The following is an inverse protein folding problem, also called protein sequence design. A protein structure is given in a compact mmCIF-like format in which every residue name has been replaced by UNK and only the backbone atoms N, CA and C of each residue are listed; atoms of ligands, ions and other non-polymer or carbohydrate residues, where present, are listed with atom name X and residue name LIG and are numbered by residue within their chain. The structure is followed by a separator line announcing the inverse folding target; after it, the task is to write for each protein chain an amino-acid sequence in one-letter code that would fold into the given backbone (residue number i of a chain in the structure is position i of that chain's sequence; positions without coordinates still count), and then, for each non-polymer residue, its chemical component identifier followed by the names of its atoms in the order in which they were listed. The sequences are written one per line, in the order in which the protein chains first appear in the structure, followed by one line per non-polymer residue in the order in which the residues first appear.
data_IF_246579405001
#
_entry.id   IF_246579405001
#
_cell.length_a   1.000
_cell.length_b   1.000
_cell.length_c   1.000
_cell.angle_alpha   90.00
_cell.angle_beta   90.00
_cell.angle_gamma   90.00
#
_symmetry.space_group_name_H-M   'P 1'
#
loop_
_entity.id
_entity.type
_entity.pdbx_description
1 polymer ?
#
# COMPACT_ATOMS: atom_id res chain seq x y z
N UNK A 1 -16.53 7.64 -1.19
CA UNK A 1 -15.27 9.27 -1.66
C UNK A 1 -14.88 9.66 -0.53
N UNK A 2 -15.71 10.05 0.48
CA UNK A 2 -15.73 10.42 1.84
C UNK A 2 -13.99 9.99 2.73
N UNK A 3 -14.30 8.19 2.73
CA UNK A 3 -13.52 7.25 3.54
C UNK A 3 -11.94 7.83 2.84
N UNK A 4 -11.42 8.01 1.40
CA UNK A 4 -10.29 7.84 1.22
C UNK A 4 -10.12 9.28 1.13
N UNK A 5 -10.56 10.30 1.03
CA UNK A 5 -10.30 11.74 1.55
C UNK A 5 -9.96 11.99 2.63
N UNK A 6 -10.85 11.52 3.84
CA UNK A 6 -10.38 11.67 5.19
C UNK A 6 -8.72 10.60 5.46
N UNK A 7 -8.41 9.53 4.80
CA UNK A 7 -7.76 8.79 4.92
C UNK A 7 -5.94 9.59 4.25
N UNK A 8 -6.81 10.19 2.96
CA UNK A 8 -5.60 11.20 2.63
C UNK A 8 -4.98 12.61 3.28
N UNK A 9 -6.27 12.91 3.91
CA UNK A 9 -6.01 13.89 4.90
C UNK A 9 -5.15 13.42 5.72
N UNK A 10 -5.68 12.38 6.70
CA UNK A 10 -4.62 11.56 7.76
C UNK A 10 -3.40 11.55 7.99
N UNK A 11 -3.11 10.95 6.41
CA UNK A 11 -1.65 10.28 6.06
C UNK A 11 -0.45 11.29 5.55
N UNK A 12 -1.30 12.60 4.85
CA UNK A 12 -0.39 13.37 4.46
C UNK A 12 -0.15 14.86 5.27
N UNK A 13 -1.05 15.02 6.33
CA UNK A 13 -1.10 15.88 7.20
C UNK A 13 -0.04 16.06 8.21
N UNK A 14 1.11 15.31 7.73
CA UNK A 14 2.19 15.12 8.94
C UNK A 14 3.06 15.81 8.93
N UNK A 15 2.62 18.00 8.82
CA UNK A 15 3.54 19.17 7.91
C UNK A 15 4.83 19.20 9.17
N UNK A 16 3.83 18.45 10.27
CA UNK A 16 5.37 19.33 11.14
C UNK A 16 6.28 18.33 11.65
N UNK A 17 6.06 16.68 11.13
CA UNK A 17 7.43 15.53 11.71
C UNK A 17 8.09 14.88 10.08
N UNK A 18 8.76 15.32 10.00
CA UNK A 18 9.96 14.50 9.10
C UNK A 18 10.03 13.31 9.41
N UNK A 19 10.05 12.49 8.58
CA UNK A 19 10.20 10.81 8.53
C UNK A 19 12.04 11.00 7.94
N UNK A 20 12.37 10.25 8.91
CA UNK A 20 14.25 10.10 9.06
C UNK A 20 14.73 8.05 8.38
N UNK A 21 13.45 8.00 7.99
CA UNK A 21 14.09 6.57 7.62
C UNK A 21 14.37 6.95 6.17
N UNK A 22 15.57 6.26 5.47
CA UNK A 22 16.17 6.36 4.79
C UNK A 22 14.86 5.44 3.53
N UNK A 23 14.31 6.52 2.64
CA UNK A 23 13.96 5.68 1.43
C UNK A 23 14.12 4.82 0.66
N UNK A 24 15.87 4.40 0.21
CA UNK A 24 16.52 3.52 0.03
C UNK A 24 16.55 2.11 0.26
N UNK A 25 16.37 2.02 1.87
CA UNK A 25 16.31 1.03 2.34
C UNK A 25 15.24 -0.03 2.03
N UNK A 26 13.90 0.91 1.88
CA UNK A 26 12.72 0.52 1.99
C UNK A 26 12.55 0.16 0.80
N UNK A 27 13.11 1.23 -0.51
CA UNK A 27 12.74 0.89 -1.69
C UNK A 27 13.54 -0.56 -1.73
N UNK A 28 14.72 -0.97 -1.27
CA UNK A 28 15.13 -1.97 -1.31
C UNK A 28 14.75 -3.50 -0.85
N UNK A 29 13.96 -3.13 0.89
CA UNK A 29 13.03 -4.10 1.19
C UNK A 29 11.88 -4.24 0.29
N UNK A 30 11.18 -3.55 -0.41
CA UNK A 30 10.13 -3.52 -1.41
C UNK A 30 10.09 -4.66 -2.66
N UNK A 31 11.35 -4.48 -3.07
CA UNK A 31 12.12 -5.23 -3.97
C UNK A 31 12.13 -6.79 -3.68
N UNK A 32 12.76 -6.95 -2.57
CA UNK A 32 12.89 -8.48 -1.71
C UNK A 32 12.10 -9.12 -1.46
N UNK A 33 11.03 -7.70 -0.78
CA UNK A 33 9.90 -8.87 -0.84
C UNK A 33 9.02 -8.90 -2.13
N UNK A 34 9.37 -8.44 -2.80
CA UNK A 34 8.18 -8.89 -4.43
C UNK A 34 8.97 -9.75 -5.25
N UNK A 35 10.56 -10.30 -4.94
CA UNK A 35 10.96 -11.23 -5.44
C UNK A 35 10.47 -12.63 -4.79
N UNK A 36 10.66 -12.39 -3.15
CA UNK A 36 10.94 -13.42 -2.42
C UNK A 36 9.18 -14.37 -2.40
N UNK A 37 8.54 -13.23 -2.57
CA UNK A 37 6.92 -14.23 -2.32
C UNK A 37 6.12 -14.16 -3.89
N UNK A 38 6.88 -13.22 -4.71
CA UNK A 38 6.22 -13.11 -6.16
C UNK A 38 5.03 -12.04 -6.38
N UNK A 39 5.02 -11.49 -5.57
CA UNK A 39 3.85 -10.89 -4.65
C UNK A 39 4.33 -8.88 -5.38
N UNK A 40 3.01 -8.27 -6.01
CA UNK A 40 3.26 -6.95 -6.49
C UNK A 40 2.96 -6.20 -4.72
N UNK A 41 4.21 -5.67 -4.58
CA UNK A 41 5.14 -4.38 -3.75
C UNK A 41 4.29 -2.84 -3.62
N UNK A 42 3.90 -2.35 -2.93
CA UNK A 42 3.82 -0.86 -3.19
C UNK A 42 4.13 -0.24 -2.07
N UNK A 43 5.13 0.43 -2.29
CA UNK A 43 5.97 1.55 -1.04
C UNK A 43 5.32 3.07 -1.27
N UNK A 44 4.41 3.19 -0.27
CA UNK A 44 4.05 4.84 -0.69
C UNK A 44 4.96 5.79 0.78
N UNK A 45 5.97 6.39 -0.29
CA UNK A 45 6.19 7.94 0.66
C UNK A 45 5.45 8.93 0.79
N UNK A 46 4.26 8.89 2.34
CA UNK A 46 3.35 9.62 2.78
C UNK A 46 4.45 11.25 2.94
N UNK A 47 5.51 11.04 3.11
CA UNK A 47 6.13 12.93 3.02
C UNK A 47 6.38 12.99 1.36
N UNK A 48 6.54 12.40 0.71
CA UNK A 48 6.90 12.87 -0.62
C UNK A 48 5.27 12.64 -1.37
N UNK A 49 4.54 12.23 -0.79
CA UNK A 49 2.96 12.10 -1.77
C UNK A 49 3.54 11.20 -3.27
N UNK A 50 4.20 10.00 -2.61
CA UNK A 50 5.13 9.01 -4.00
C UNK A 50 4.54 7.74 -3.88
N UNK A 51 4.65 6.89 -4.95
CA UNK A 51 4.54 5.62 -4.14
C UNK A 51 5.25 5.01 -5.42
N UNK A 52 6.02 3.73 -5.39
CA UNK A 52 7.46 2.51 -5.77
C UNK A 52 6.35 1.34 -6.10
N UNK A 53 6.17 0.87 -6.78
CA UNK A 53 5.59 -0.48 -7.11
C UNK A 53 6.45 -1.03 -8.09
N UNK A 54 6.79 -2.09 -7.12
CA UNK A 54 7.37 -3.84 -7.33
C UNK A 54 6.62 -4.45 -8.26
N UNK A 55 7.07 -4.98 -9.55
CA UNK A 55 6.07 -5.93 -10.47
C UNK A 55 6.85 -7.29 -10.28
N UNK A 56 5.89 -8.13 -10.38
CA UNK A 56 6.44 -10.12 -10.03
C UNK A 56 5.49 -10.24 -10.96
N UNK A 57 5.74 -11.81 -11.55
CA UNK A 57 5.25 -12.48 -12.49
C UNK A 57 3.30 -12.37 -11.94
N UNK A 58 2.78 -12.37 -10.89
CA UNK A 58 1.54 -11.61 -10.09
C UNK A 58 0.96 -10.34 -11.13
N UNK A 59 1.87 -9.58 -10.89
CA UNK A 59 1.49 -8.37 -12.08
C UNK A 59 0.60 -8.59 -13.24
N UNK A 60 1.28 -9.77 -14.02
CA UNK A 60 1.54 -9.77 -14.99
C UNK A 60 -0.13 -10.78 -15.74
N UNK A 61 -0.49 -11.98 -14.60
CA UNK A 61 -1.53 -12.30 -14.34
C UNK A 61 -2.96 -11.71 -14.07
N UNK A 62 -2.64 -10.04 -13.15
CA UNK A 62 -3.34 -9.46 -12.69
C UNK A 62 -4.08 -8.51 -14.03
N UNK A 63 -2.95 -8.63 -15.24
CA UNK A 63 -3.25 -7.71 -16.19
C UNK A 63 -2.57 -5.95 -15.96
N UNK A 64 -2.19 -6.19 -15.36
CA UNK A 64 -1.32 -4.15 -14.92
C UNK A 64 -0.25 -4.46 -15.91
N UNK A 65 -0.15 -2.67 -15.73
CA UNK A 65 0.60 -2.64 -17.66
C UNK A 65 2.18 -3.25 -17.06
N UNK A 66 2.63 -3.17 -18.09
CA UNK A 66 4.41 -3.88 -17.97
C UNK A 66 5.15 -2.35 -18.97
N UNK A 67 5.05 -1.65 -18.11
CA UNK A 67 6.03 -0.55 -17.71
C UNK A 67 7.44 -0.71 -17.00
N UNK A 68 7.73 0.54 -16.54
CA UNK A 68 8.89 0.35 -15.55
C UNK A 68 9.01 -0.67 -14.15
N UNK A 69 9.68 -1.15 -13.84
CA UNK A 69 9.74 -1.68 -12.94
C UNK A 69 11.40 -1.36 -12.20
N UNK A 70 10.87 -0.39 -10.50
CA UNK A 70 10.15 -0.32 -9.83
C UNK A 70 8.79 1.16 -11.03
N UNK A 71 7.16 1.12 -11.13
CA UNK A 71 7.18 2.50 -11.38
C UNK A 71 6.93 3.19 -10.38
N UNK A 72 7.60 4.50 -10.82
CA UNK A 72 6.92 5.61 -9.73
C UNK A 72 5.66 6.49 -9.99
N UNK A 73 4.78 6.87 -9.09
CA UNK A 73 3.73 7.41 -9.31
C UNK A 73 3.61 8.79 -8.06
N UNK A 74 3.10 9.74 -8.33
CA UNK A 74 2.98 11.17 -7.98
C UNK A 74 2.27 11.35 -7.22
N UNK A 75 1.60 9.94 -6.41
CA UNK A 75 0.33 9.96 -5.33
C UNK A 75 0.55 8.72 -4.61
N UNK A 76 0.30 8.39 -3.19
CA UNK A 76 -0.09 7.57 -2.32
C UNK A 76 -0.84 6.36 -3.01
N UNK A 77 -1.86 6.59 -3.94
CA UNK A 77 -3.04 6.05 -4.26
C UNK A 77 -2.50 4.86 -5.36
N UNK A 78 -2.55 3.79 -5.86
CA UNK A 78 -2.51 2.93 -6.64
C UNK A 78 -3.61 2.84 -7.82
N UNK A 79 -3.93 4.03 -8.68
CA UNK A 79 -5.11 3.90 -9.02
C UNK A 79 -5.58 2.52 -10.04
N UNK A 80 -3.89 2.68 -10.77
CA UNK A 80 -4.34 1.20 -11.79
C UNK A 80 -5.09 -0.07 -11.21
N UNK A 81 -4.42 -0.22 -9.95
CA UNK A 81 -5.02 -1.67 -8.83
C UNK A 81 -6.36 -1.51 -8.56
N UNK A 82 -6.30 -0.45 -8.02
CA UNK A 82 -7.46 0.21 -7.33
C UNK A 82 -8.94 0.00 -7.88
N UNK A 83 -8.83 -0.16 -9.19
CA UNK A 83 -10.15 0.27 -10.22
C UNK A 83 -9.97 -1.43 -10.74
N UNK A 84 -9.16 -2.31 -10.44
CA UNK A 84 -9.13 -3.65 -10.88
C UNK A 84 -10.11 -4.45 -9.77
N UNK A 85 -9.64 -3.88 -8.39
CA UNK A 85 -10.87 -4.44 -6.80
C UNK A 85 -11.75 -4.12 -6.80
N UNK A 86 -13.15 -5.52 -6.94
CA UNK A 86 -14.33 -5.72 -6.67
C UNK A 86 -14.76 -4.14 -5.77
N UNK A 87 -15.84 -3.50 -6.21
CA UNK A 87 -16.06 -2.21 -5.59
C UNK A 87 -16.65 -2.46 -3.94
N UNK A 88 -17.29 -3.43 -3.96
CA UNK A 88 -17.24 -3.70 -1.87
C UNK A 88 -15.95 -3.94 -1.13
N UNK A 89 -15.19 -4.63 -2.01
CA UNK A 89 -14.06 -4.91 -1.43
C UNK A 89 -12.91 -4.03 -1.49
N UNK A 90 -13.14 -2.92 -2.89
CA UNK A 90 -12.38 -1.53 -2.18
C UNK A 90 -12.92 -0.84 -1.11
N UNK A 91 -14.41 -0.85 -0.75
CA UNK A 91 -14.35 -0.31 0.13
C UNK A 91 -13.95 -0.83 1.46
N UNK A 92 -14.19 -1.97 1.42
CA UNK A 92 -14.06 -3.02 2.78
C UNK A 92 -12.09 -2.05 3.31
N UNK A 93 -11.18 -2.48 1.57
CA UNK A 93 -9.50 -2.18 1.74
C UNK A 93 -9.59 -0.69 2.97
N UNK A 94 -10.42 0.17 1.93
CA UNK A 94 -10.57 1.54 2.39
C UNK A 94 -10.56 1.74 3.90
N UNK A 95 -11.81 1.07 4.48
CA UNK A 95 -12.29 0.51 5.95
C UNK A 95 -11.30 0.02 6.93
N UNK A 96 -10.46 -0.82 6.23
CA UNK A 96 -9.95 -1.73 6.90
C UNK A 96 -8.55 -0.79 7.35
N UNK A 97 -8.05 -0.13 6.52
CA UNK A 97 -6.63 1.16 6.10
C UNK A 97 -7.12 2.07 7.35
N UNK A 98 -8.42 2.73 7.60
CA UNK A 98 -8.75 3.86 8.29
C UNK A 98 -8.74 3.39 9.94
N UNK A 99 -9.18 2.16 10.16
CA UNK A 99 -9.43 1.46 11.11
C UNK A 99 -7.77 1.10 11.63
N UNK A 100 -7.01 0.69 11.07
CA UNK A 100 -5.54 0.20 10.95
C UNK A 100 -4.90 1.50 11.59
N UNK A 101 -5.25 2.33 10.83
CA UNK A 101 -4.62 3.60 11.48
C UNK A 101 -5.08 4.05 12.99
N UNK A 102 -5.93 3.93 12.66
CA UNK A 102 -6.73 4.15 14.44
C UNK A 102 -5.62 4.06 15.04
N UNK A 103 -5.62 1.84 15.01
CA UNK A 103 -5.45 1.46 15.80
C UNK A 103 -4.15 1.64 16.49
N UNK A 104 -3.53 1.82 15.65
CA UNK A 104 -1.57 1.58 15.51
C UNK A 104 -1.28 3.87 16.19
N UNK A 105 -2.09 4.49 15.59
CA UNK A 105 -2.23 5.82 15.96
C UNK A 105 -2.47 5.70 17.78
N UNK A 106 -3.56 4.97 18.41
CA UNK A 106 -3.60 4.96 19.71
C UNK A 106 -2.41 3.84 20.69
N UNK A 107 -1.86 3.11 20.10
CA UNK A 107 -0.42 2.27 20.69
C UNK A 107 0.79 3.83 21.19
N UNK A 108 1.67 2.86 21.75
CA UNK A 108 3.15 2.97 21.93
C UNK A 108 4.07 2.54 20.67
N UNK A 109 4.86 3.51 20.04
CA UNK A 109 5.43 3.16 18.57
C UNK A 109 6.10 2.37 18.76
N UNK A 110 6.59 1.81 19.82
CA UNK A 110 7.98 -0.06 19.82
C UNK A 110 6.44 -1.12 19.59
N UNK A 111 5.19 -0.87 19.81
CA UNK A 111 4.64 -2.07 19.20
C UNK A 111 4.05 -2.25 18.55
N UNK A 112 3.77 -1.28 16.99
CA UNK A 112 2.81 -0.70 16.23
C UNK A 112 3.31 -1.62 15.02
N UNK A 113 5.22 -1.67 14.98
CA UNK A 113 5.39 -3.18 13.87
C UNK A 113 5.40 -4.04 14.01
N UNK A 114 4.52 -4.92 15.49
CA UNK A 114 3.77 -5.72 15.34
C UNK A 114 2.92 -6.57 14.56
N UNK A 115 2.24 -5.37 13.99
CA UNK A 115 1.41 -5.51 13.19
C UNK A 115 0.76 -5.40 12.11
N UNK A 116 0.09 -6.05 11.44
CA UNK A 116 -0.03 -5.49 9.69
C UNK A 116 -1.56 -5.84 9.81
N UNK A 117 -2.29 -5.52 8.53
CA UNK A 117 -3.62 -5.92 7.90
C UNK A 117 -3.03 -7.16 6.89
N UNK A 118 -4.57 -8.31 7.27
CA UNK A 118 -4.04 -9.34 5.91
C UNK A 118 -5.61 -9.56 5.85
N UNK A 119 -5.70 -9.39 4.24
CA UNK A 119 -7.10 -9.59 3.76
C UNK A 119 -7.02 -10.15 2.44
N UNK A 120 -8.83 -10.92 2.34
CA UNK A 120 -8.50 -11.82 0.93
C UNK A 120 -9.86 -10.52 -0.28
N UNK A 121 -9.47 -10.06 -1.52
CA UNK A 121 -9.98 -9.28 -1.93
C UNK A 121 -10.03 -10.07 -3.45
N UNK A 122 -10.99 -9.46 -3.83
CA UNK A 122 -11.45 -9.93 -5.57
C UNK A 122 -10.86 -8.96 -6.47
N UNK A 123 -10.08 -9.10 -7.00
CA UNK A 123 -9.77 -8.57 -8.59
C UNK A 123 -9.27 -9.12 -9.81
N UNK A 124 -9.93 -8.10 -10.71
CA UNK A 124 -9.89 -8.69 -11.69
C UNK A 124 -8.78 -9.13 -12.32
N UNK A 125 -8.33 -9.81 -12.83
CA UNK A 125 -6.96 -10.70 -13.99
C UNK A 125 -6.80 -9.91 -15.04
N UNK A 126 -6.05 -10.71 -16.18
CA UNK A 126 -5.86 -10.06 -17.76
C UNK A 126 -6.95 -10.35 -18.12
N UNK A 127 -7.95 -11.34 -17.84
CA UNK A 127 -9.08 -11.58 -18.75
C UNK A 127 -10.49 -11.07 -18.20
N UNK A 128 -10.47 -10.11 -17.21
CA UNK A 128 -11.59 -9.36 -16.53
C UNK A 128 -12.16 -10.29 -15.70
N UNK A 129 -11.62 -11.61 -15.15
CA UNK A 129 -12.56 -12.07 -14.14
C UNK A 129 -11.77 -11.86 -12.78
N UNK A 130 -12.80 -11.92 -12.04
CA UNK A 130 -12.65 -11.88 -10.52
C UNK A 130 -11.55 -13.23 -9.84
N UNK A 131 -10.48 -13.14 -9.37
CA UNK A 131 -9.42 -13.74 -8.71
C UNK A 131 -9.50 -13.27 -7.09
N UNK A 132 -8.89 -14.47 -6.42
CA UNK A 132 -8.60 -14.01 -4.89
C UNK A 132 -7.51 -13.53 -5.03
N UNK A 133 -7.52 -12.36 -4.53
CA UNK A 133 -5.67 -11.99 -3.65
C UNK A 133 -6.03 -11.84 -2.77
N UNK A 134 -4.68 -12.07 -2.10
CA UNK A 134 -3.74 -12.46 -0.37
C UNK A 134 -3.48 -10.38 -0.64
N UNK A 135 -4.14 -9.41 -0.09
CA UNK A 135 -3.80 -8.37 0.35
C UNK A 135 -3.09 -7.98 1.76
N UNK A 136 -1.87 -7.32 1.72
CA UNK A 136 -1.35 -7.04 3.09
C UNK A 136 -0.67 -5.81 2.88
N UNK A 137 -0.91 -4.83 4.47
CA UNK A 137 -0.41 -3.36 4.80
C UNK A 137 0.10 -3.77 6.06
N UNK A 138 1.11 -2.68 5.89
CA UNK A 138 1.92 -2.09 7.20
C UNK A 138 2.26 -1.09 6.68
N UNK A 139 2.07 -0.24 8.43
CA UNK A 139 2.90 0.65 8.47
C UNK A 139 4.34 1.01 9.28
N UNK A 140 5.17 1.76 8.63
CA UNK A 140 6.53 1.74 9.21
C UNK A 140 6.69 3.49 9.30
N UNK A 141 6.52 2.91 10.89
CA UNK A 141 7.04 4.47 11.38
C UNK A 141 8.40 4.66 11.60
N UNK A 142 8.61 5.86 11.39
CA UNK A 142 10.11 6.82 11.56
C UNK A 142 10.12 6.44 13.62
N UNK A 143 11.79 6.16 13.94
CA UNK A 143 11.34 6.11 15.72
C UNK A 143 10.92 7.87 16.28
N UNK A 144 11.13 8.80 15.30
CA UNK A 144 10.93 9.86 15.83
C UNK A 144 9.40 10.28 15.28
N UNK A 145 8.56 9.58 14.96
CA UNK A 145 7.19 10.32 14.48
C UNK A 145 6.28 9.68 15.29
#
# INVERSE_FOLDING_TARGET
MEIREQLSDKLLDNVSKKCLLDIGIYKQRALVYSQMEGAISVLSDMQANKSYIYKSAAAAELGLSMGENPTEIDTIWEEEMLKKIHPDDRLKKYIHELRFFKLLDAMEMEQRTAYSVVSKIRMKDKNEEYRWVKHRMFYIYSPYN
#
